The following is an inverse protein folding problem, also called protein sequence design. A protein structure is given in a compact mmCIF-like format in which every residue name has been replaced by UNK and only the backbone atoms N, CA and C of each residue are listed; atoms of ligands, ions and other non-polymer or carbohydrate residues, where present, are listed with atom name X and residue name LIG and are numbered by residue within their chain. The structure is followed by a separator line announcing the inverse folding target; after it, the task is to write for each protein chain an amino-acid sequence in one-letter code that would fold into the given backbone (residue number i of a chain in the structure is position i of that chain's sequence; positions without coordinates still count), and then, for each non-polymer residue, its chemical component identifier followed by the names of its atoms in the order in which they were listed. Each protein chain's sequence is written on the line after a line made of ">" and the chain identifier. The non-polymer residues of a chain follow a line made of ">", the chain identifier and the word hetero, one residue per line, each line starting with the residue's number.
data_IF_967381137033
#
_entry.id   IF_967381137033
#
_cell.length_a   1.000
_cell.length_b   1.000
_cell.length_c   1.000
_cell.angle_alpha   90.00
_cell.angle_beta   90.00
_cell.angle_gamma   90.00
#
_symmetry.space_group_name_H-M   'P 1'
#
loop_
_entity.id
_entity.type
_entity.pdbx_description
1 polymer ?
#
# COMPACT_ATOMS: atom_id res chain seq x y z
N UNK A 1 17.81 58.54 -16.93
CA UNK A 1 18.18 57.96 -15.62
C UNK A 1 17.01 58.51 -14.78
N UNK A 2 16.17 57.21 -14.33
CA UNK A 2 15.38 56.85 -13.21
C UNK A 2 15.25 55.61 -13.01
N UNK A 3 16.15 54.94 -11.94
CA UNK A 3 16.35 53.76 -11.20
C UNK A 3 15.13 53.15 -10.80
N UNK A 4 14.37 52.26 -11.05
CA UNK A 4 13.74 51.15 -10.13
C UNK A 4 14.51 50.37 -9.68
N UNK A 5 13.73 50.22 -8.02
CA UNK A 5 14.76 49.64 -7.06
C UNK A 5 14.43 48.43 -7.27
N UNK A 6 15.90 47.51 -6.92
CA UNK A 6 16.30 46.31 -6.94
C UNK A 6 15.33 45.35 -6.20
N UNK A 7 14.18 44.89 -6.44
CA UNK A 7 13.17 43.72 -6.03
C UNK A 7 13.53 42.84 -5.07
N UNK A 8 13.98 42.58 -3.77
CA UNK A 8 14.02 41.83 -2.99
C UNK A 8 13.25 40.24 -3.23
N UNK A 9 14.15 39.37 -2.35
CA UNK A 9 13.99 38.10 -2.60
C UNK A 9 12.23 37.47 -3.20
N UNK A 10 11.96 36.57 -4.14
CA UNK A 10 11.13 35.12 -3.90
C UNK A 10 11.09 35.00 -2.39
N UNK A 11 10.06 35.20 -1.82
CA UNK A 11 9.67 34.47 -0.15
C UNK A 11 9.09 33.32 -0.68
N UNK A 12 9.75 32.83 0.64
CA UNK A 12 9.89 31.35 0.58
C UNK A 12 8.50 30.62 1.20
N UNK A 13 8.09 30.56 -0.11
CA UNK A 13 7.01 29.26 0.23
C UNK A 13 7.22 28.01 0.81
N UNK A 14 7.43 28.29 2.23
CA UNK A 14 7.34 27.35 2.65
C UNK A 14 6.57 27.03 4.61
N UNK A 15 5.64 27.86 4.24
CA UNK A 15 4.66 26.93 5.48
C UNK A 15 3.93 25.81 5.41
N UNK A 16 5.05 24.65 5.68
CA UNK A 16 4.84 23.10 6.08
C UNK A 16 3.34 23.66 6.96
N UNK A 17 2.21 23.79 6.42
CA UNK A 17 1.25 23.96 7.30
C UNK A 17 1.19 22.54 8.42
N UNK A 18 1.10 22.61 9.84
CA UNK A 18 1.44 21.92 10.61
C UNK A 18 0.76 20.70 10.37
N UNK A 19 1.17 19.37 10.13
CA UNK A 19 -0.17 18.29 10.03
C UNK A 19 -0.83 18.48 10.79
N UNK A 20 -1.90 17.88 9.93
CA UNK A 20 -3.56 17.95 10.74
C UNK A 20 -3.32 16.58 11.79
N UNK A 21 -3.22 16.95 13.13
CA UNK A 21 -3.07 16.15 14.50
C UNK A 21 -4.64 15.54 14.60
N UNK A 22 -4.91 14.60 14.39
CA UNK A 22 -6.21 13.89 14.32
C UNK A 22 -6.42 12.82 15.41
N UNK A 23 -5.61 12.80 16.30
CA UNK A 23 -5.50 12.36 17.71
C UNK A 23 -4.97 12.51 18.51
N UNK A 24 -4.94 12.47 19.97
CA UNK A 24 -3.85 13.06 21.08
C UNK A 24 -2.51 12.68 20.82
N UNK A 25 -2.78 11.22 20.40
CA UNK A 25 -1.20 10.72 20.14
C UNK A 25 -0.91 10.61 19.02
N UNK A 26 0.42 11.51 18.31
CA UNK A 26 0.49 11.33 17.11
C UNK A 26 1.11 10.10 16.47
N UNK A 27 1.25 9.02 16.97
CA UNK A 27 1.75 7.55 16.59
C UNK A 27 0.40 7.12 16.19
N UNK A 28 -0.90 7.31 16.88
CA UNK A 28 -2.11 7.25 15.78
C UNK A 28 -2.19 7.50 14.79
N UNK A 29 -2.44 9.03 14.63
CA UNK A 29 -1.99 9.94 13.33
C UNK A 29 -1.00 8.92 11.91
N UNK A 30 -0.21 8.43 12.71
CA UNK A 30 1.35 8.10 11.89
C UNK A 30 0.39 6.51 11.01
N UNK A 31 -0.43 5.98 12.19
CA UNK A 31 -0.34 4.52 11.86
C UNK A 31 -1.85 4.69 10.60
N UNK A 32 -2.88 5.53 11.02
CA UNK A 32 -3.83 6.17 10.30
C UNK A 32 -3.40 6.47 8.99
N UNK A 33 -2.02 7.40 8.65
CA UNK A 33 -1.70 7.40 7.49
C UNK A 33 -1.13 6.82 6.44
N UNK A 34 -0.43 5.54 7.89
CA UNK A 34 -0.11 4.05 6.97
C UNK A 34 -1.27 3.16 6.62
N UNK A 35 -2.50 3.06 7.16
CA UNK A 35 -3.35 2.20 7.20
C UNK A 35 -4.23 2.89 5.45
N UNK A 36 -3.73 4.20 5.33
CA UNK A 36 -4.56 4.94 4.37
C UNK A 36 -3.38 4.36 2.86
N UNK A 37 -2.62 4.80 3.10
CA UNK A 37 -0.93 4.44 1.80
C UNK A 37 -1.72 3.08 1.73
N UNK A 38 -2.01 1.96 2.45
CA UNK A 38 -2.17 0.55 2.27
C UNK A 38 -3.42 0.02 1.87
N UNK A 39 -4.29 0.83 2.40
CA UNK A 39 -5.43 1.20 1.70
C UNK A 39 -5.70 1.43 0.17
N UNK A 40 -5.22 2.16 -0.47
CA UNK A 40 -4.79 2.53 -1.82
C UNK A 40 -4.73 1.57 -2.57
N UNK A 41 -3.02 1.54 -2.08
CA UNK A 41 -2.22 -0.10 -2.54
C UNK A 41 -3.27 -1.16 -2.82
N UNK A 42 -3.92 -1.62 -2.00
CA UNK A 42 -4.76 -2.95 -2.16
C UNK A 42 -5.75 -2.04 -2.97
N UNK A 43 -6.47 -1.00 -3.25
CA UNK A 43 -7.50 -0.96 -4.08
C UNK A 43 -6.54 -0.98 -5.73
N UNK A 44 -5.60 -0.21 -5.85
CA UNK A 44 -5.04 -0.46 -7.08
C UNK A 44 -4.47 -1.59 -7.44
N UNK A 45 -4.05 -3.03 -6.51
CA UNK A 45 -4.40 -4.17 -6.97
C UNK A 45 -5.47 -4.74 -7.35
N UNK A 46 -6.85 -4.47 -6.19
CA UNK A 46 -8.11 -5.22 -6.60
C UNK A 46 -8.26 -4.46 -8.25
N UNK A 47 -8.14 -3.52 -8.36
CA UNK A 47 -8.36 -2.41 -9.48
C UNK A 47 -8.01 -3.24 -10.65
N UNK A 48 -6.43 -3.52 -10.83
CA UNK A 48 -5.56 -4.34 -12.05
C UNK A 48 -6.29 -5.68 -11.84
N UNK A 49 -6.48 -6.55 -10.72
CA UNK A 49 -6.87 -7.64 -10.87
C UNK A 49 -7.98 -7.67 -11.59
N UNK A 50 -9.34 -6.88 -11.75
CA UNK A 50 -10.55 -7.19 -12.26
C UNK A 50 -10.52 -6.53 -13.67
N UNK A 51 -9.30 -5.44 -14.32
CA UNK A 51 -9.21 -5.42 -15.24
C UNK A 51 -8.70 -6.59 -16.15
N UNK A 52 -7.67 -7.05 -15.31
CA UNK A 52 -7.26 -8.41 -16.03
C UNK A 52 -8.24 -9.44 -16.40
N UNK A 53 -9.06 -9.94 -15.27
CA UNK A 53 -10.02 -10.75 -15.47
C UNK A 53 -11.01 -9.81 -16.44
N UNK A 54 -11.53 -8.92 -16.53
CA UNK A 54 -12.17 -8.44 -17.77
C UNK A 54 -11.38 -8.49 -19.35
N UNK A 55 -10.21 -7.55 -19.04
CA UNK A 55 -9.63 -8.26 -20.43
C UNK A 55 -9.23 -10.07 -20.84
N UNK A 56 -8.85 -10.89 -20.50
CA UNK A 56 -9.22 -12.17 -20.66
C UNK A 56 -10.33 -13.18 -21.04
N UNK A 57 -11.36 -12.23 -19.92
CA UNK A 57 -12.64 -12.89 -20.68
C UNK A 57 -13.46 -12.15 -21.75
N UNK A 58 -13.11 -10.60 -21.88
CA UNK A 58 -13.14 -10.38 -23.72
C UNK A 58 -12.33 -11.08 -24.51
N UNK A 59 -11.16 -11.57 -24.50
CA UNK A 59 -10.07 -12.13 -25.16
C UNK A 59 -10.63 -13.76 -25.60
N UNK A 60 -11.64 -13.90 -24.39
CA UNK A 60 -12.27 -15.59 -24.40
C UNK A 60 -11.13 -16.77 -23.84
N UNK A 61 -10.38 -16.11 -23.32
CA UNK A 61 -9.49 -17.22 -22.34
C UNK A 61 -10.05 -17.74 -21.37
N UNK A 62 -10.55 -17.25 -20.52
CA UNK A 62 -11.52 -17.65 -19.39
C UNK A 62 -13.31 -16.99 -19.44
N UNK A 63 -13.70 -17.28 -18.87
CA UNK A 63 -15.40 -17.16 -18.32
C UNK A 63 -14.97 -16.61 -16.78
N UNK A 64 -15.63 -14.87 -16.95
CA UNK A 64 -15.59 -14.55 -15.59
C UNK A 64 -16.24 -14.94 -14.08
N UNK A 65 -17.37 -16.10 -14.92
CA UNK A 65 -18.00 -16.89 -13.99
C UNK A 65 -17.22 -18.00 -13.68
N UNK A 66 -16.29 -18.45 -14.15
CA UNK A 66 -15.62 -19.95 -13.85
C UNK A 66 -14.63 -19.18 -12.36
N UNK A 67 -14.08 -18.18 -12.52
CA UNK A 67 -13.66 -17.93 -11.17
C UNK A 67 -14.79 -17.98 -9.71
N UNK A 68 -15.26 -17.25 -10.06
CA UNK A 68 -16.05 -17.65 -8.63
C UNK A 68 -16.80 -19.01 -8.20
N UNK A 69 -16.33 -19.99 -8.92
CA UNK A 69 -16.34 -21.62 -8.67
C UNK A 69 -15.36 -22.07 -9.24
N UNK A 70 -14.16 -21.54 -9.36
CA UNK A 70 -13.16 -22.21 -9.34
C UNK A 70 -12.23 -22.38 -8.07
N UNK A 71 -12.21 -24.00 -8.17
CA UNK A 71 -11.45 -24.59 -6.75
C UNK A 71 -10.10 -25.63 -7.42
N UNK A 72 -9.32 -25.16 -6.82
CA UNK A 72 -7.85 -25.97 -7.13
C UNK A 72 -7.88 -27.13 -7.05
N UNK A 73 -7.01 -27.77 -7.80
CA UNK A 73 -6.96 -29.15 -7.24
C UNK A 73 -6.19 -29.39 -6.25
N UNK A 74 -5.80 -30.20 -6.00
CA UNK A 74 -4.88 -30.83 -4.25
C UNK A 74 -3.79 -30.06 -4.58
N UNK A 75 -2.86 -30.44 -5.81
CA UNK A 75 -1.52 -29.86 -6.27
C UNK A 75 -1.53 -28.31 -5.76
N UNK A 76 -1.96 -27.75 -6.56
CA UNK A 76 -2.60 -26.00 -6.76
C UNK A 76 -2.99 -25.63 -5.17
N UNK A 77 -3.80 -26.32 -4.78
CA UNK A 77 -4.38 -25.94 -3.33
C UNK A 77 -2.71 -25.78 -2.30
N UNK A 78 -1.95 -26.87 -2.46
CA UNK A 78 -0.85 -27.56 -1.39
C UNK A 78 0.03 -26.22 -2.21
N UNK A 79 0.08 -25.94 -3.12
CA UNK A 79 1.34 -24.67 -3.36
C UNK A 79 1.02 -23.13 -2.76
N UNK A 80 -0.26 -22.96 -2.95
CA UNK A 80 -0.78 -22.03 -2.59
C UNK A 80 -1.24 -21.79 -1.19
N UNK A 81 -1.38 -23.05 -0.26
CA UNK A 81 -1.29 -23.07 1.38
C UNK A 81 0.18 -22.63 1.68
N UNK A 82 1.51 -23.90 0.80
CA UNK A 82 2.32 -22.99 1.31
C UNK A 82 3.10 -21.91 1.06
N UNK A 83 2.65 -21.17 -0.22
CA UNK A 83 2.85 -19.80 -0.32
C UNK A 83 2.47 -18.96 0.78
N UNK A 84 1.34 -19.14 1.27
CA UNK A 84 0.57 -18.49 2.43
C UNK A 84 1.11 -18.69 3.75
N UNK A 85 1.61 -19.78 3.79
CA UNK A 85 2.25 -20.24 4.87
C UNK A 85 3.62 -19.18 5.30
N UNK A 86 4.35 -18.97 4.35
CA UNK A 86 5.58 -18.31 3.74
C UNK A 86 5.36 -16.85 4.16
N UNK A 87 4.50 -16.15 3.53
CA UNK A 87 4.21 -14.96 3.53
C UNK A 87 3.72 -14.72 5.01
N UNK A 88 2.90 -15.76 5.71
CA UNK A 88 2.58 -15.41 7.14
C UNK A 88 3.58 -15.23 8.29
N UNK A 89 4.81 -16.51 7.95
CA UNK A 89 5.74 -16.21 8.85
C UNK A 89 6.69 -15.04 8.37
N UNK A 90 6.92 -14.54 7.36
CA UNK A 90 7.87 -13.57 6.96
C UNK A 90 7.43 -12.16 7.68
N UNK A 91 6.16 -12.02 7.59
CA UNK A 91 5.38 -11.26 8.50
C UNK A 91 5.14 -11.16 9.74
N UNK A 92 4.89 -12.00 10.45
CA UNK A 92 5.19 -12.29 11.66
C UNK A 92 6.16 -12.52 12.56
N UNK A 93 7.34 -13.04 11.79
CA UNK A 93 8.71 -12.67 11.76
C UNK A 93 9.53 -11.22 12.49
N UNK A 94 8.75 -10.51 11.36
CA UNK A 94 9.11 -8.91 11.92
C UNK A 94 7.98 -8.50 13.31
N UNK A 95 6.62 -9.03 13.57
CA UNK A 95 6.43 -8.81 14.71
C UNK A 95 6.75 -9.10 15.61
N UNK A 96 7.19 -10.32 15.63
CA UNK A 96 7.46 -11.34 16.80
C UNK A 96 9.25 -10.53 17.34
N UNK A 97 10.08 -10.76 16.15
CA UNK A 97 11.03 -10.41 16.53
C UNK A 97 11.73 -9.08 17.23
N UNK A 98 10.34 -8.08 18.18
CA UNK A 98 10.73 -7.13 18.72
C UNK A 98 11.88 -7.52 20.32
N UNK A 99 12.90 -7.53 20.26
CA UNK A 99 13.88 -7.52 21.48
C UNK A 99 15.60 -7.81 20.95
N UNK A 100 15.91 -7.86 19.80
CA UNK A 100 17.36 -8.01 19.62
C UNK A 100 18.12 -7.09 19.56
N UNK A 101 17.19 -5.45 19.05
CA UNK A 101 18.11 -4.42 18.81
C UNK A 101 18.19 -3.80 20.66
N UNK A 102 18.74 -4.32 21.33
CA UNK A 102 19.29 -3.76 22.77
C UNK A 102 20.93 -3.27 22.25
N UNK A 103 21.22 -1.71 22.41
CA UNK A 103 22.10 -0.84 22.02
C UNK A 103 22.95 -1.80 22.14
N UNK A 104 23.95 -1.25 21.00
CA UNK A 104 25.71 -1.22 21.61
C UNK A 104 25.84 0.80 21.00
#
# INVERSE_FOLDING_TARGET
>A
MQTLPDSAPAAERTSRQPEQAFFKDPAIDRLLGMIMTLSAEVWILSDRMRSIEHLLDTKGVLNRADLDTYQPDAETAQAIAADRNAFVKALMDHVISRQQSRGA
#
